data_IF_105244199908
#
_entry.id   IF_105244199908
#
_cell.length_a   1.000
_cell.length_b   1.000
_cell.length_c   1.000
_cell.angle_alpha   90.00
_cell.angle_beta   90.00
_cell.angle_gamma   90.00
#
_symmetry.space_group_name_H-M   'P 1'
#
loop_
_entity.id
_entity.type
_entity.pdbx_description
1 polymer ?
#
# COMPACT_ATOMS: atom_id res chain seq x y z
N UNK A 1 17.20 -28.58 -9.67
CA UNK A 1 17.01 -27.11 -8.29
C UNK A 1 15.88 -26.62 -8.21
N UNK A 2 14.79 -26.59 -7.17
CA UNK A 2 13.62 -25.68 -7.39
C UNK A 2 13.63 -24.84 -7.63
N UNK A 3 12.58 -24.20 -8.56
CA UNK A 3 12.52 -22.78 -8.88
C UNK A 3 12.68 -21.80 -7.88
N UNK A 4 13.50 -20.73 -8.09
CA UNK A 4 13.66 -19.73 -6.80
C UNK A 4 11.94 -18.99 -7.37
N UNK A 5 11.45 -18.33 -5.68
CA UNK A 5 9.95 -17.98 -5.89
C UNK A 5 10.78 -15.91 -5.12
N UNK A 6 9.71 -15.20 -5.92
CA UNK A 6 9.57 -14.11 -5.09
C UNK A 6 8.30 -13.77 -4.08
N UNK A 7 8.21 -13.10 -3.33
CA UNK A 7 6.73 -12.48 -2.44
C UNK A 7 6.65 -11.39 -2.91
N UNK A 8 5.07 -11.53 -3.30
CA UNK A 8 5.19 -9.67 -4.04
C UNK A 8 3.79 -9.39 -3.28
N UNK A 9 3.90 -8.36 -3.21
CA UNK A 9 2.60 -7.18 -2.75
C UNK A 9 2.37 -6.16 -3.99
N UNK A 10 0.97 -6.46 -4.20
CA UNK A 10 0.56 -5.14 -5.09
C UNK A 10 -0.82 -4.87 -3.60
N UNK A 11 -0.40 -3.62 -3.74
CA UNK A 11 -1.40 -2.42 -2.85
C UNK A 11 -2.09 -1.55 -3.69
N UNK A 12 -3.31 -1.71 -4.27
CA UNK A 12 -4.13 -1.09 -4.88
C UNK A 12 -5.01 -0.21 -4.03
N UNK A 13 -6.10 0.64 -4.65
CA UNK A 13 -7.18 1.31 -4.41
C UNK A 13 -8.48 0.96 -3.46
N UNK A 14 -8.47 -0.79 -4.00
CA UNK A 14 -9.89 -1.48 -3.66
C UNK A 14 -8.85 -2.83 -3.18
N UNK A 15 -8.47 -3.31 -3.51
CA UNK A 15 -7.72 -4.39 -3.10
C UNK A 15 -6.41 -4.51 -2.60
N UNK A 16 -5.94 -5.57 -1.70
CA UNK A 16 -4.45 -5.66 -1.98
C UNK A 16 -3.92 -7.16 -2.31
N UNK A 17 -2.85 -7.81 -2.66
CA UNK A 17 -2.50 -9.12 -3.09
C UNK A 17 -1.58 -9.09 -2.80
N UNK A 18 -1.34 -10.37 -2.25
CA UNK A 18 0.06 -11.21 -2.06
C UNK A 18 0.11 -12.45 -3.07
N UNK A 19 1.37 -12.54 -3.23
CA UNK A 19 1.92 -13.32 -4.52
C UNK A 19 3.17 -14.10 -4.20
N UNK A 20 2.86 -15.64 -4.98
CA UNK A 20 4.16 -16.30 -4.74
C UNK A 20 4.45 -16.39 -6.30
N UNK A 21 5.23 -15.82 -6.76
CA UNK A 21 5.65 -15.55 -8.54
C UNK A 21 6.84 -16.24 -8.90
N UNK A 22 7.24 -17.17 -9.85
CA UNK A 22 8.45 -17.89 -9.76
C UNK A 22 9.08 -17.66 -11.06
N UNK A 23 10.34 -17.73 -11.65
CA UNK A 23 11.29 -17.54 -12.49
C UNK A 23 10.75 -17.46 -14.00
N UNK A 24 9.39 -18.43 -14.11
CA UNK A 24 8.60 -18.21 -15.63
C UNK A 24 7.70 -16.89 -15.54
N UNK A 25 7.52 -15.88 -14.06
CA UNK A 25 6.52 -15.46 -14.31
C UNK A 25 5.27 -15.57 -13.71
N UNK A 26 4.66 -17.24 -13.36
CA UNK A 26 3.73 -17.88 -13.51
C UNK A 26 3.39 -17.57 -11.89
N UNK A 27 2.12 -17.26 -11.37
CA UNK A 27 1.81 -17.47 -10.12
C UNK A 27 1.43 -19.01 -9.09
N UNK A 28 2.41 -19.23 -8.53
CA UNK A 28 2.13 -20.10 -7.86
C UNK A 28 1.24 -19.92 -6.38
N UNK A 29 0.80 -19.34 -5.75
CA UNK A 29 -0.04 -19.05 -5.13
C UNK A 29 -0.05 -17.92 -5.34
N UNK A 30 -1.74 -17.21 -4.87
CA UNK A 30 -2.39 -15.76 -4.73
C UNK A 30 -3.05 -15.46 -3.67
N UNK A 31 -3.04 -15.24 -2.40
CA UNK A 31 -4.56 -14.40 -1.84
C UNK A 31 -4.65 -12.87 -2.23
N UNK A 32 -6.48 -12.90 -2.18
CA UNK A 32 -6.24 -11.66 -2.70
C UNK A 32 -7.30 -10.64 -1.39
N UNK A 33 -7.61 -9.56 -0.72
CA UNK A 33 -7.89 -9.08 0.16
C UNK A 33 -8.97 -7.81 -0.60
N UNK A 34 -9.98 -8.05 -0.61
CA UNK A 34 -10.58 -6.80 -1.23
C UNK A 34 -11.00 -5.71 0.35
N UNK A 35 -10.60 -4.75 0.12
CA UNK A 35 -11.35 -3.54 0.97
C UNK A 35 -12.47 -3.48 1.30
N UNK A 36 -13.35 -3.57 2.32
CA UNK A 36 -14.93 -3.43 2.82
C UNK A 36 -15.06 -2.27 2.77
N UNK A 37 -14.11 -1.28 3.08
CA UNK A 37 -13.61 0.39 3.63
C UNK A 37 -13.00 0.51 2.78
N UNK A 38 -12.89 1.16 1.50
CA UNK A 38 -11.39 1.55 1.02
C UNK A 38 -10.87 2.71 1.50
N UNK A 39 -11.78 3.35 1.90
CA UNK A 39 -11.56 4.58 2.54
C UNK A 39 -12.62 5.86 3.24
N UNK A 40 -12.34 6.13 4.31
CA UNK A 40 -13.02 6.91 5.32
C UNK A 40 -13.10 8.63 4.29
N UNK A 41 -14.70 8.96 4.44
CA UNK A 41 -14.59 10.27 4.37
C UNK A 41 -14.97 11.03 5.53
N UNK A 42 -14.43 11.54 6.23
CA UNK A 42 -15.16 12.35 7.54
C UNK A 42 -15.72 13.72 6.17
N UNK A 43 -15.30 14.37 5.55
CA UNK A 43 -15.97 15.64 5.12
C UNK A 43 -16.39 15.32 3.38
N UNK A 44 -16.81 16.32 2.48
CA UNK A 44 -17.20 16.10 1.29
C UNK A 44 -15.71 15.93 0.60
N UNK A 45 -15.04 15.48 0.17
CA UNK A 45 -13.87 15.83 -0.66
C UNK A 45 -12.69 15.02 -0.28
N UNK A 46 -12.72 14.79 1.08
CA UNK A 46 -11.91 13.99 2.01
C UNK A 46 -11.90 12.39 1.94
N UNK A 47 -10.73 12.01 1.17
CA UNK A 47 -10.43 10.36 1.71
C UNK A 47 -9.38 9.65 1.94
N UNK A 48 -9.40 9.32 3.49
CA UNK A 48 -8.37 8.85 4.43
C UNK A 48 -8.98 7.93 4.41
N UNK A 49 -7.35 7.40 5.37
CA UNK A 49 -7.58 5.71 5.99
C UNK A 49 -6.90 5.69 7.03
N UNK A 50 -7.23 4.91 8.00
CA UNK A 50 -6.48 4.75 8.87
C UNK A 50 -5.00 4.47 8.82
N UNK A 51 -3.70 4.52 9.94
CA UNK A 51 -2.49 4.49 9.77
C UNK A 51 -1.87 2.60 9.29
N UNK A 52 -2.87 2.04 10.13
CA UNK A 52 -2.31 0.55 10.31
C UNK A 52 -2.75 0.11 9.21
N UNK A 53 -3.98 0.27 8.11
CA UNK A 53 -4.71 -0.13 7.33
C UNK A 53 -4.08 -0.97 6.51
N UNK A 54 -3.04 -0.93 5.74
CA UNK A 54 -2.66 -1.22 4.65
C UNK A 54 -1.48 -2.40 5.37
N UNK A 55 -0.58 -3.08 5.78
CA UNK A 55 0.37 -3.05 6.99
C UNK A 55 -0.73 -4.01 7.44
N UNK A 56 -1.53 -3.84 8.25
CA UNK A 56 -2.29 -5.36 8.91
C UNK A 56 -2.78 -6.51 7.80
N UNK A 57 -3.15 -5.57 6.62
CA UNK A 57 -4.04 -6.21 5.06
C UNK A 57 -2.20 -7.30 4.51
N UNK A 58 -1.52 -6.15 4.37
CA UNK A 58 -0.13 -7.09 4.19
C UNK A 58 0.31 -8.07 5.24
N UNK A 59 0.28 -8.21 5.85
CA UNK A 59 0.77 -9.07 7.29
C UNK A 59 -0.35 -9.95 7.34
N UNK A 60 -2.00 -9.87 7.56
CA UNK A 60 -2.60 -10.58 7.30
C UNK A 60 -2.74 -11.55 6.23
N UNK A 61 -2.44 -10.95 4.93
CA UNK A 61 -2.24 -11.70 3.68
C UNK A 61 -1.08 -12.96 3.78
N UNK A 62 0.22 -11.87 4.51
CA UNK A 62 1.00 -12.56 4.27
C UNK A 62 1.36 -14.05 4.89
N UNK A 63 0.58 -14.04 6.16
CA UNK A 63 0.07 -15.57 6.93
C UNK A 63 -0.11 -16.11 6.14
N UNK A 64 -1.55 -16.00 5.63
CA UNK A 64 -1.89 -17.03 4.99
C UNK A 64 -1.18 -17.59 3.79
N UNK A 65 -0.69 -17.37 3.24
CA UNK A 65 0.68 -17.43 2.08
C UNK A 65 1.37 -18.04 2.38
N UNK A 66 2.09 -17.60 3.65
CA UNK A 66 3.28 -18.57 4.31
C UNK A 66 2.58 -19.72 4.45
N UNK A 67 1.34 -19.72 5.56
CA UNK A 67 0.52 -20.68 5.75
C UNK A 67 0.42 -21.89 4.59
N UNK A 68 0.09 -21.72 4.07
CA UNK A 68 -0.19 -22.29 2.64
C UNK A 68 0.63 -23.22 1.86
N UNK A 69 2.01 -22.50 1.86
CA UNK A 69 3.54 -22.72 1.24
C UNK A 69 4.67 -22.61 2.47
N UNK A 70 4.08 -23.55 3.31
CA UNK A 70 5.42 -23.65 4.47
C UNK A 70 6.64 -24.21 4.23
N UNK A 71 6.20 -25.15 2.94
CA UNK A 71 7.30 -25.72 2.61
C UNK A 71 8.20 -25.80 1.28
N UNK A 72 7.98 -24.16 1.64
CA UNK A 72 8.57 -23.39 -0.15
C UNK A 72 9.34 -22.39 0.43
N UNK A 73 9.21 -21.88 1.77
CA UNK A 73 9.59 -20.86 2.35
C UNK A 73 11.24 -20.81 2.52
N UNK A 74 11.94 -21.78 1.62
CA UNK A 74 13.38 -21.94 1.72
C UNK A 74 13.64 -20.85 0.31
N UNK A 75 12.69 -21.49 -0.61
CA UNK A 75 12.59 -20.91 -2.48
C UNK A 75 12.29 -19.36 -2.67
N UNK A 76 12.16 -19.06 -1.30
CA UNK A 76 11.74 -17.44 -1.36
C UNK A 76 13.00 -16.19 -0.98
N UNK A 77 13.47 -16.27 -2.30
CA UNK A 77 14.57 -15.21 -2.48
C UNK A 77 14.25 -13.86 -2.28
N UNK A 78 13.24 -13.44 -2.77
CA UNK A 78 13.20 -11.59 -2.91
C UNK A 78 11.91 -11.55 -2.15
N UNK A 79 11.41 -10.19 -1.70
CA UNK A 79 10.53 -9.72 -1.34
C UNK A 79 9.86 -8.35 -2.40
N UNK A 80 8.90 -8.26 -3.26
CA UNK A 80 8.65 -6.90 -3.85
C UNK A 80 7.61 -6.56 -3.38
N UNK A 81 7.55 -5.31 -3.44
CA UNK A 81 6.39 -4.04 -3.37
C UNK A 81 6.12 -3.43 -4.12
N UNK A 82 4.38 -3.47 -4.84
CA UNK A 82 4.44 -2.24 -5.92
C UNK A 82 2.94 -1.43 -4.85
N UNK A 83 2.93 -0.42 -4.86
CA UNK A 83 1.89 0.15 -4.05
C UNK A 83 1.25 1.29 -4.43
N UNK A 84 -0.26 1.94 -4.43
CA UNK A 84 -0.70 3.17 -4.53
C UNK A 84 0.25 4.20 -4.45
N UNK A 85 -0.15 4.74 -5.58
CA UNK A 85 1.09 6.34 -5.69
C UNK A 85 -0.07 7.65 -5.03
N UNK A 86 0.60 8.43 -4.87
CA UNK A 86 0.13 9.80 -4.65
C UNK A 86 -0.91 9.70 -2.92
N UNK A 87 -0.51 8.65 -2.58
CA UNK A 87 -1.04 8.20 -0.90
C UNK A 87 -0.21 8.65 0.23
N UNK A 88 -0.47 9.08 1.13
CA UNK A 88 0.85 9.85 2.70
C UNK A 88 0.53 9.41 3.44
N UNK A 89 1.21 8.85 4.22
CA UNK A 89 1.33 9.15 5.58
C UNK A 89 2.73 9.70 6.00
N UNK A 90 1.61 11.04 6.99
CA UNK A 90 2.61 11.72 8.03
C UNK A 90 3.67 11.24 9.28
N UNK A 91 4.69 11.34 8.89
CA UNK A 91 5.52 10.23 10.68
C UNK A 91 5.97 11.57 11.52
N UNK A 92 6.40 11.38 12.62
CA UNK A 92 6.83 12.05 13.16
C UNK A 92 8.21 11.96 13.58
N UNK A 93 8.75 12.32 14.38
CA UNK A 93 10.57 11.59 14.24
C UNK A 93 10.94 10.06 14.83
N UNK A 94 9.80 9.78 15.39
CA UNK A 94 9.83 8.51 16.33
C UNK A 94 9.01 7.47 15.29
N UNK A 95 8.58 8.13 13.93
CA UNK A 95 7.81 7.01 13.20
C UNK A 95 6.34 6.72 13.45
N UNK A 96 5.68 7.70 14.42
CA UNK A 96 4.30 7.68 14.83
C UNK A 96 3.70 8.52 13.41
N UNK A 97 2.41 7.68 13.21
CA UNK A 97 1.75 8.50 12.50
C UNK A 97 0.94 9.68 13.19
N UNK A 98 0.69 11.33 12.25
CA UNK A 98 0.36 12.66 12.90
C UNK A 98 -0.88 12.47 12.70
N UNK A 99 -1.44 11.50 11.71
CA UNK A 99 -2.82 11.66 11.33
C UNK A 99 -3.02 10.61 10.54
N UNK A 100 -4.04 10.18 10.38
CA UNK A 100 -4.69 9.38 8.99
C UNK A 100 -4.21 9.34 7.55
N UNK A 101 -4.32 8.34 6.70
CA UNK A 101 -3.77 8.71 5.40
C UNK A 101 -4.24 9.23 4.67
N UNK A 102 -4.14 10.13 3.52
CA UNK A 102 -4.38 10.77 2.85
C UNK A 102 -4.20 9.93 1.44
N UNK A 103 -5.52 9.84 0.69
CA UNK A 103 -5.78 8.77 -0.02
C UNK A 103 -4.83 9.61 -1.80
N UNK A 104 -4.48 9.30 -3.02
CA UNK A 104 -4.44 10.11 -3.82
C UNK A 104 -5.86 10.18 -4.74
N UNK A 105 -7.42 9.97 -4.51
CA UNK A 105 -8.75 10.43 -4.70
C UNK A 105 -9.12 11.78 -3.70
N UNK A 106 -8.63 12.10 -2.33
CA UNK A 106 -8.45 12.96 -2.04
C UNK A 106 -8.61 14.34 -2.67
N UNK A 107 -9.77 15.20 -2.65
CA UNK A 107 -10.35 16.56 -2.98
C UNK A 107 -9.50 17.97 -1.73
N UNK A 108 -9.61 17.17 -1.02
CA UNK A 108 -9.03 18.74 -0.27
C UNK A 108 -8.48 19.90 -0.60
N UNK A 109 -8.81 20.77 -0.86
CA UNK A 109 -7.60 21.96 -1.10
C UNK A 109 -6.76 22.37 0.08
N UNK A 110 -5.53 22.62 -0.34
CA UNK A 110 -4.53 23.64 0.58
C UNK A 110 -5.53 24.84 0.59
N UNK A 111 -4.91 25.55 1.80
CA UNK A 111 -5.95 27.04 1.83
C UNK A 111 -4.93 28.25 0.74
N UNK A 112 -5.74 29.16 0.32
CA UNK A 112 -5.06 29.89 -0.47
C UNK A 112 -3.81 30.89 -0.21
N UNK A 113 -4.05 31.34 1.26
CA UNK A 113 -3.11 31.65 2.26
C UNK A 113 -1.75 31.47 2.42
N UNK A 114 -1.83 30.13 2.23
CA UNK A 114 -0.36 29.41 2.40
C UNK A 114 0.40 28.57 1.49
N UNK A 115 1.51 29.19 1.23
CA UNK A 115 2.82 28.56 0.66
C UNK A 115 2.96 27.76 -0.56
N UNK A 116 2.79 28.49 -1.78
CA UNK A 116 3.45 28.70 -2.86
C UNK A 116 3.85 29.95 -3.33
N UNK A 117 5.31 29.86 -2.86
CA UNK A 117 5.81 31.40 -3.19
C UNK A 117 5.98 32.41 -4.46
N UNK A 118 5.01 33.23 -4.43
CA UNK A 118 4.61 34.17 -6.07
C UNK A 118 5.63 33.75 -7.01
N UNK A 119 6.42 33.32 -7.32
CA UNK A 119 7.70 33.31 -7.85
C UNK A 119 6.86 32.03 -8.84
N UNK A 120 6.84 30.76 -7.52
CA UNK A 120 6.04 29.31 -8.08
C UNK A 120 4.69 29.65 -8.99
N UNK A 121 3.76 30.51 -7.92
CA UNK A 121 2.92 30.95 -8.84
C UNK A 121 2.75 31.29 -10.29
N UNK A 122 3.63 32.26 -10.38
CA UNK A 122 3.42 32.89 -12.12
C UNK A 122 4.60 31.64 -13.41
N UNK A 123 4.65 30.28 -12.65
CA UNK A 123 5.24 29.35 -13.53
C UNK A 123 4.01 28.35 -13.80
N UNK A 124 3.08 28.15 -13.45
CA UNK A 124 1.83 27.39 -13.38
C UNK A 124 0.99 28.43 -13.81
#
# INVERSE_FOLDING_TARGET
MEQSLVLTFDVGTQSARCLLVNESGDFEDKEQQKYKVPYLSKQPGWAEQTPDFYFNIIAEMSKKVIERNADKLDRITAVCLTCIRDTVLCLDKDKRPLRDIILWLDEREADEDGQIPAAKRALF
#
